data_IF_889323192506
#
_entry.id   IF_889323192506
#
_cell.length_a   1.000
_cell.length_b   1.000
_cell.length_c   1.000
_cell.angle_alpha   90.00
_cell.angle_beta   90.00
_cell.angle_gamma   90.00
#
_symmetry.space_group_name_H-M   'P 1'
#
loop_
_entity.id
_entity.type
_entity.pdbx_description
1 polymer ?
#
# COMPACT_ATOMS: atom_id res chain seq x y z
N UNK A 1 1.03 -15.10 -26.68
CA UNK A 1 0.38 -13.88 -27.31
C UNK A 1 -1.32 -13.33 -27.15
N UNK A 2 -2.22 -14.28 -27.45
CA UNK A 2 -3.65 -14.59 -28.08
C UNK A 2 -4.20 -13.58 -26.74
N UNK A 3 -4.12 -13.94 -25.17
CA UNK A 3 -4.54 -12.92 -24.37
C UNK A 3 -3.92 -11.37 -24.15
N UNK A 4 -3.02 -11.38 -24.60
CA UNK A 4 -2.35 -9.77 -24.82
C UNK A 4 -2.91 -9.14 -25.81
N UNK A 5 -3.26 -10.17 -27.27
CA UNK A 5 -3.41 -9.37 -28.14
C UNK A 5 -5.13 -9.28 -28.28
N UNK A 6 -6.28 -9.90 -27.53
CA UNK A 6 -7.24 -9.60 -27.33
C UNK A 6 -7.58 -8.46 -26.41
N UNK A 7 -6.80 -8.36 -25.46
CA UNK A 7 -7.22 -6.97 -24.69
C UNK A 7 -6.30 -5.49 -25.27
N UNK A 8 -5.41 -5.69 -26.32
CA UNK A 8 -4.89 -4.61 -26.87
C UNK A 8 -6.42 -4.48 -28.00
N UNK A 9 -6.91 -5.21 -28.76
CA UNK A 9 -8.09 -5.05 -29.76
C UNK A 9 -9.31 -4.06 -28.65
N UNK A 10 -9.10 -4.02 -27.42
CA UNK A 10 -9.67 -2.99 -27.18
C UNK A 10 -9.61 -1.75 -25.97
N UNK A 11 -8.17 -1.41 -26.56
CA UNK A 11 -7.60 0.04 -26.59
C UNK A 11 -7.66 1.24 -27.68
N UNK A 12 -7.46 2.29 -27.09
CA UNK A 12 -7.37 3.37 -27.88
C UNK A 12 -6.58 3.04 -28.92
N UNK A 13 -5.10 2.47 -28.56
CA UNK A 13 -4.43 2.26 -30.09
C UNK A 13 -4.97 1.52 -30.57
N UNK A 14 -5.73 0.59 -30.91
CA UNK A 14 -6.19 -0.23 -31.38
C UNK A 14 -7.11 0.35 -32.52
N UNK A 15 -8.37 1.35 -31.89
CA UNK A 15 -9.27 2.07 -32.04
C UNK A 15 -9.45 3.16 -31.79
N UNK A 16 -9.67 4.24 -32.09
CA UNK A 16 -9.41 5.76 -32.39
C UNK A 16 -10.52 6.46 -33.29
N UNK A 17 -10.62 7.85 -32.38
CA UNK A 17 -11.23 8.32 -34.03
C UNK A 17 -10.60 8.96 -34.75
N UNK A 18 -9.59 9.20 -34.50
CA UNK A 18 -8.06 9.16 -35.74
C UNK A 18 -8.00 8.39 -37.30
N UNK A 19 -8.31 7.27 -36.87
CA UNK A 19 -8.15 5.80 -37.32
C UNK A 19 -6.58 5.40 -37.62
N UNK A 20 -5.82 5.71 -36.55
CA UNK A 20 -4.29 5.68 -36.49
C UNK A 20 -4.49 4.87 -35.62
N UNK A 21 -3.73 3.19 -35.76
CA UNK A 21 -3.51 2.19 -35.53
C UNK A 21 -1.96 2.48 -35.17
N UNK A 22 -1.83 1.86 -33.57
CA UNK A 22 -0.22 1.56 -33.54
C UNK A 22 -0.35 0.26 -33.32
N UNK A 23 0.47 -0.61 -33.91
CA UNK A 23 1.02 -2.25 -34.21
C UNK A 23 1.47 -2.50 -32.98
N UNK A 24 1.91 -4.22 -32.42
CA UNK A 24 2.41 -4.47 -31.59
C UNK A 24 4.24 -3.63 -31.13
N UNK A 25 4.48 -3.72 -32.68
CA UNK A 25 6.02 -3.32 -32.77
C UNK A 25 6.10 -1.93 -32.63
N UNK A 26 5.33 -1.07 -32.45
CA UNK A 26 5.48 0.83 -32.11
C UNK A 26 5.39 0.88 -30.77
N UNK A 27 5.23 0.06 -29.98
CA UNK A 27 5.36 0.00 -28.72
C UNK A 27 6.27 -0.64 -28.18
N UNK A 28 6.97 -2.16 -28.60
CA UNK A 28 7.54 -2.64 -27.82
C UNK A 28 9.12 -3.18 -28.74
N UNK A 29 9.05 -2.55 -29.95
CA UNK A 29 10.36 -2.05 -30.29
C UNK A 29 10.46 -1.04 -30.38
N UNK A 30 11.73 -0.47 -29.88
CA UNK A 30 12.77 0.66 -29.81
C UNK A 30 12.96 1.27 -31.03
N UNK A 31 12.86 2.79 -31.69
CA UNK A 31 13.20 3.20 -32.89
C UNK A 31 14.69 2.98 -32.90
N UNK A 32 15.34 2.70 -33.93
CA UNK A 32 16.37 2.55 -34.44
C UNK A 32 16.78 1.13 -34.61
N UNK A 33 18.02 0.74 -35.48
CA UNK A 33 18.70 -0.15 -36.09
C UNK A 33 18.77 -1.11 -34.74
N UNK A 34 20.22 -0.76 -33.86
CA UNK A 34 20.94 -1.70 -32.59
C UNK A 34 19.94 -1.89 -31.75
N UNK A 35 18.70 -1.24 -31.63
CA UNK A 35 17.76 -1.23 -30.31
C UNK A 35 16.61 -2.51 -31.08
N UNK A 36 16.43 -2.73 -32.26
CA UNK A 36 15.88 -3.63 -32.78
C UNK A 36 16.22 -4.81 -32.96
N UNK A 37 17.77 -5.04 -33.24
CA UNK A 37 18.47 -6.02 -33.27
C UNK A 37 18.59 -6.93 -31.80
N UNK A 38 18.76 -5.79 -30.92
CA UNK A 38 18.47 -6.23 -29.75
C UNK A 38 17.88 -6.76 -29.02
N UNK A 39 16.34 -6.55 -29.36
CA UNK A 39 14.79 -7.05 -29.29
C UNK A 39 14.72 -7.98 -30.01
N UNK A 40 15.63 -8.43 -31.02
CA UNK A 40 15.26 -9.65 -31.69
C UNK A 40 15.94 -10.94 -31.67
N UNK A 41 16.64 -10.59 -30.73
CA UNK A 41 17.83 -11.06 -29.93
C UNK A 41 17.23 -11.71 -28.77
N UNK A 42 17.40 -10.83 -28.01
CA UNK A 42 16.13 -11.12 -26.96
C UNK A 42 14.41 -12.34 -26.94
N UNK A 43 14.07 -11.79 -28.00
CA UNK A 43 13.06 -12.85 -28.64
C UNK A 43 13.06 -14.25 -28.72
N UNK A 44 14.63 -14.63 -28.66
CA UNK A 44 14.87 -15.86 -29.25
C UNK A 44 14.40 -16.78 -27.48
N UNK A 45 14.42 -16.07 -26.53
CA UNK A 45 14.19 -16.70 -25.34
C UNK A 45 12.78 -16.97 -25.01
N UNK A 46 11.53 -15.90 -26.08
CA UNK A 46 10.36 -16.10 -26.01
C UNK A 46 10.06 -17.49 -27.34
N UNK A 47 10.64 -17.51 -28.14
CA UNK A 47 10.72 -19.02 -28.72
C UNK A 47 10.83 -20.10 -27.67
N UNK A 48 12.16 -20.14 -27.20
CA UNK A 48 12.35 -21.23 -26.10
C UNK A 48 11.19 -21.79 -25.32
N UNK A 49 10.47 -20.11 -24.34
CA UNK A 49 9.35 -20.39 -23.94
C UNK A 49 8.08 -20.84 -24.43
N UNK A 50 8.14 -21.06 -25.77
CA UNK A 50 6.74 -20.99 -26.60
C UNK A 50 7.03 -22.32 -27.08
N UNK A 51 7.86 -23.24 -27.08
CA UNK A 51 8.14 -24.43 -27.94
C UNK A 51 8.73 -25.19 -26.67
N UNK A 52 9.69 -25.46 -25.87
CA UNK A 52 10.58 -25.93 -25.74
C UNK A 52 9.76 -26.12 -23.81
N UNK A 53 9.58 -25.16 -23.90
CA UNK A 53 9.34 -24.76 -22.08
C UNK A 53 7.99 -24.25 -21.77
N UNK A 54 6.98 -24.18 -22.33
CA UNK A 54 5.82 -23.32 -22.41
C UNK A 54 5.75 -22.61 -21.25
N UNK A 55 5.18 -21.64 -20.51
CA UNK A 55 5.15 -20.93 -19.33
C UNK A 55 4.08 -20.06 -19.37
N UNK A 56 3.52 -19.62 -20.84
CA UNK A 56 2.42 -18.85 -20.59
C UNK A 56 1.31 -18.84 -21.81
N UNK A 57 1.34 -20.24 -21.87
CA UNK A 57 0.44 -20.77 -22.92
C UNK A 57 -1.24 -21.36 -22.32
N UNK A 58 -1.75 -21.19 -21.19
CA UNK A 58 -2.77 -20.91 -20.64
C UNK A 58 -2.96 -19.87 -19.70
N UNK A 59 -4.38 -19.24 -19.76
CA UNK A 59 -5.15 -18.16 -19.05
C UNK A 59 -4.02 -18.22 -17.50
N UNK A 60 -4.66 -19.12 -17.08
CA UNK A 60 -3.90 -18.85 -15.96
C UNK A 60 -2.32 -18.65 -15.51
N UNK A 61 -1.43 -19.21 -16.09
CA UNK A 61 -0.20 -19.56 -16.37
C UNK A 61 0.27 -18.10 -16.66
N UNK A 62 -0.64 -17.53 -17.48
CA UNK A 62 -0.24 -16.11 -18.40
C UNK A 62 -0.58 -15.12 -16.63
N UNK A 63 -1.75 -15.39 -16.25
CA UNK A 63 -2.28 -14.35 -15.06
C UNK A 63 -1.52 -14.53 -13.90
N UNK A 64 -0.71 -15.15 -13.69
CA UNK A 64 0.41 -15.91 -12.57
C UNK A 64 1.92 -15.23 -12.86
N UNK A 65 2.00 -15.30 -13.96
CA UNK A 65 3.35 -14.36 -14.83
C UNK A 65 2.81 -13.03 -15.28
N UNK A 66 1.79 -12.33 -14.94
CA UNK A 66 1.49 -10.97 -16.07
C UNK A 66 2.08 -10.10 -15.06
N UNK A 67 1.94 -10.31 -13.48
CA UNK A 67 2.99 -9.00 -13.19
C UNK A 67 4.70 -8.95 -13.46
N UNK A 68 5.36 -9.68 -13.18
CA UNK A 68 6.68 -10.07 -13.49
C UNK A 68 7.15 -9.56 -15.10
N UNK A 69 6.20 -9.92 -16.43
CA UNK A 69 6.33 -9.42 -17.35
C UNK A 69 5.59 -8.22 -17.77
N UNK A 70 4.71 -7.70 -17.09
CA UNK A 70 4.75 -6.16 -17.38
C UNK A 70 5.64 -5.35 -16.46
N UNK A 71 6.19 -5.66 -15.00
CA UNK A 71 7.08 -4.94 -14.78
C UNK A 71 8.34 -4.96 -15.78
N UNK A 72 8.72 -6.13 -16.12
CA UNK A 72 10.09 -5.97 -17.12
C UNK A 72 9.81 -5.52 -18.00
N UNK A 73 8.83 -5.02 -18.58
CA UNK A 73 8.27 -4.46 -19.88
C UNK A 73 7.93 -2.69 -19.58
N UNK A 74 7.95 -2.48 -18.26
CA UNK A 74 7.62 -0.88 -18.05
C UNK A 74 9.31 -1.02 -17.49
N UNK A 75 10.05 -1.48 -17.03
CA UNK A 75 11.58 -0.89 -17.01
C UNK A 75 12.22 -1.03 -17.95
N UNK A 76 12.21 -1.41 -19.31
CA UNK A 76 12.44 -1.48 -20.30
C UNK A 76 11.94 -0.01 -21.19
N UNK A 77 10.65 0.11 -20.77
CA UNK A 77 10.49 1.51 -21.73
C UNK A 77 11.01 2.53 -20.73
N UNK A 78 10.98 2.72 -19.54
CA UNK A 78 11.78 3.85 -18.73
C UNK A 78 12.97 4.07 -18.08
N UNK A 79 13.48 2.65 -19.09
CA UNK A 79 15.09 2.95 -19.11
C UNK A 79 15.35 3.47 -20.75
N UNK A 80 14.49 3.33 -21.54
CA UNK A 80 14.66 4.65 -22.98
C UNK A 80 13.77 5.51 -23.16
N UNK A 81 13.38 6.05 -21.84
CA UNK A 81 12.61 7.30 -21.98
C UNK A 81 11.51 7.10 -22.90
N UNK A 82 10.79 6.21 -22.35
CA UNK A 82 10.05 5.83 -23.31
C UNK A 82 9.37 6.07 -24.75
N UNK A 83 11.22 6.10 -25.53
CA UNK A 83 10.81 6.40 -26.61
C UNK A 83 10.09 6.08 -27.95
N UNK A 84 9.55 4.53 -27.31
CA UNK A 84 7.94 4.15 -28.31
C UNK A 84 7.26 4.63 -28.21
N UNK A 85 6.74 5.49 -27.39
CA UNK A 85 5.68 6.14 -26.98
C UNK A 85 5.95 7.68 -27.70
N UNK A 86 7.07 8.31 -27.55
CA UNK A 86 7.16 9.60 -27.76
C UNK A 86 7.81 9.84 -29.27
N UNK A 87 8.02 8.71 -30.26
CA UNK A 87 7.61 8.71 -31.95
C UNK A 87 6.94 9.35 -32.21
N UNK A 88 5.43 8.72 -31.78
CA UNK A 88 4.12 9.15 -31.87
C UNK A 88 3.61 10.58 -31.21
N UNK A 89 4.06 10.64 -29.92
CA UNK A 89 3.53 11.42 -29.06
C UNK A 89 4.62 12.83 -28.39
N UNK A 90 4.06 13.86 -28.95
CA UNK A 90 5.27 14.95 -28.70
C UNK A 90 4.31 15.58 -27.49
N UNK A 91 5.50 16.02 -26.48
CA UNK A 91 4.68 16.86 -25.63
C UNK A 91 4.00 18.37 -25.85
N UNK A 92 5.30 18.89 -26.83
CA UNK A 92 4.77 19.75 -27.70
C UNK A 92 3.52 19.84 -28.70
N UNK A 93 2.82 18.74 -29.11
CA UNK A 93 1.69 18.70 -29.61
C UNK A 93 0.36 18.38 -28.99
N UNK A 94 0.49 18.19 -27.66
CA UNK A 94 -0.50 17.55 -26.52
C UNK A 94 -1.25 19.38 -26.28
N UNK A 95 -2.20 19.06 -26.32
CA UNK A 95 -2.99 20.22 -25.70
C UNK A 95 -3.97 19.66 -24.41
N UNK A 96 -3.09 20.32 -23.46
CA UNK A 96 -3.14 20.02 -21.79
C UNK A 96 -4.26 21.15 -21.22
N UNK A 97 -4.42 21.63 -22.21
CA UNK A 97 -6.02 22.32 -21.60
C UNK A 97 -7.67 21.55 -22.46
N UNK A 98 -7.14 20.70 -22.91
CA UNK A 98 -8.55 19.82 -22.84
C UNK A 98 -8.61 18.70 -22.00
N UNK A 99 -7.89 18.79 -20.94
CA UNK A 99 -7.88 17.63 -19.46
C UNK A 99 -8.34 18.42 -18.28
N UNK A 100 -8.84 17.23 -17.76
CA UNK A 100 -8.96 17.87 -16.13
C UNK A 100 -8.03 18.80 -15.37
N UNK A 101 -7.99 19.72 -14.82
CA UNK A 101 -6.98 20.97 -14.38
C UNK A 101 -5.87 20.57 -13.58
N UNK A 102 -6.09 18.98 -12.69
CA UNK A 102 -5.03 18.29 -12.37
C UNK A 102 -4.30 17.68 -13.11
N UNK A 103 -4.84 16.97 -14.20
CA UNK A 103 -4.38 16.06 -15.49
C UNK A 103 -3.33 17.28 -16.06
N UNK A 104 -3.88 18.27 -16.41
CA UNK A 104 -3.19 19.69 -17.27
C UNK A 104 -1.65 19.53 -16.66
N UNK A 105 -1.80 20.05 -15.12
CA UNK A 105 -0.86 20.41 -14.07
C UNK A 105 0.00 19.20 -14.36
N UNK A 106 -0.36 18.05 -14.31
CA UNK A 106 0.45 17.30 -14.22
C UNK A 106 1.28 16.59 -15.53
N UNK A 107 0.66 17.01 -16.88
CA UNK A 107 1.25 16.72 -18.15
C UNK A 107 2.23 17.96 -18.19
N UNK A 108 1.77 18.99 -17.80
CA UNK A 108 2.70 20.20 -17.93
C UNK A 108 3.67 20.44 -16.96
N UNK A 109 4.05 19.77 -16.18
CA UNK A 109 4.97 19.45 -14.83
C UNK A 109 6.22 17.85 -15.47
N UNK A 110 5.27 17.79 -16.08
CA UNK A 110 6.11 16.46 -16.91
C UNK A 110 7.18 16.56 -17.73
N UNK A 111 6.08 16.77 -18.64
CA UNK A 111 6.72 18.20 -20.19
C UNK A 111 7.86 18.77 -20.11
N UNK A 112 8.06 19.58 -18.56
CA UNK A 112 9.19 20.80 -18.76
C UNK A 112 10.43 19.54 -17.94
N UNK A 113 10.13 18.49 -17.65
CA UNK A 113 10.94 17.34 -17.04
C UNK A 113 11.61 15.86 -18.17
N UNK A 114 10.68 16.24 -19.51
CA UNK A 114 11.02 15.04 -20.26
C UNK A 114 10.65 13.74 -19.82
N UNK A 115 9.83 13.81 -18.55
CA UNK A 115 9.57 12.48 -18.06
C UNK A 115 9.15 11.34 -18.62
N UNK A 116 9.45 10.13 -18.25
CA UNK A 116 8.76 9.03 -19.38
C UNK A 116 7.24 8.81 -19.35
N UNK A 117 6.93 8.41 -20.33
CA UNK A 117 5.32 8.93 -20.11
C UNK A 117 4.84 6.79 -19.63
N UNK A 118 5.51 6.08 -19.48
CA UNK A 118 5.24 5.16 -19.27
C UNK A 118 5.58 4.59 -17.62
N UNK A 119 5.42 5.65 -17.03
CA UNK A 119 5.74 6.19 -15.44
C UNK A 119 4.38 6.04 -14.58
N UNK A 120 3.54 6.88 -15.74
CA UNK A 120 2.12 7.59 -15.28
C UNK A 120 1.47 6.66 -16.20
N UNK A 121 1.58 6.33 -17.62
CA UNK A 121 0.89 5.62 -18.30
C UNK A 121 0.64 4.20 -18.87
N UNK A 122 0.45 3.64 -17.50
CA UNK A 122 0.49 1.76 -17.29
C UNK A 122 -0.64 1.30 -17.49
N UNK A 123 -1.06 0.49 -18.93
CA UNK A 123 -2.12 -0.12 -18.63
C UNK A 123 -2.70 0.04 -20.16
N UNK A 124 -2.44 0.99 -20.61
CA UNK A 124 -2.96 1.75 -22.38
C UNK A 124 -3.66 0.80 -22.75
N UNK A 125 -2.65 -0.41 -23.20
CA UNK A 125 -2.85 -1.57 -24.48
C UNK A 125 -3.41 -2.65 -23.40
N UNK A 126 -3.29 -2.93 -22.33
CA UNK A 126 -3.00 -4.26 -21.78
C UNK A 126 -4.12 -4.05 -20.59
N UNK A 127 -4.26 -4.82 -20.13
CA UNK A 127 -5.05 -5.24 -18.31
C UNK A 127 -3.96 -4.73 -17.50
N UNK A 128 -3.72 -3.91 -16.63
CA UNK A 128 -2.91 -3.62 -15.55
C UNK A 128 -2.84 -5.34 -14.67
N UNK A 129 -1.59 -5.88 -14.61
CA UNK A 129 -1.38 -6.89 -13.14
C UNK A 129 -2.33 -6.58 -12.10
N UNK A 130 -2.58 -7.31 -11.46
CA UNK A 130 -3.29 -7.84 -10.07
C UNK A 130 -1.85 -7.55 -9.53
N UNK A 131 -1.42 -6.58 -8.59
CA UNK A 131 0.64 -6.54 -8.20
C UNK A 131 -0.29 -6.77 -6.55
N UNK A 132 -1.35 -7.23 -6.48
CA UNK A 132 -1.45 -7.61 -4.72
C UNK A 132 -1.19 -9.17 -4.40
N UNK A 133 -0.92 -9.61 -4.94
CA UNK A 133 -0.71 -11.03 -4.76
C UNK A 133 0.16 -11.19 -3.92
N UNK A 134 1.32 -10.49 -3.90
CA UNK A 134 2.79 -10.73 -3.02
C UNK A 134 2.64 -10.04 -1.66
N UNK A 135 1.92 -8.89 -1.93
CA UNK A 135 1.61 -8.36 -0.30
C UNK A 135 0.94 -9.48 0.52
N UNK A 136 -0.41 -9.48 -0.06
CA UNK A 136 -1.68 -10.75 0.15
C UNK A 136 -0.82 -12.04 0.79
N UNK A 137 -0.59 -12.37 0.26
CA UNK A 137 0.50 -14.13 0.34
C UNK A 137 1.10 -13.77 1.71
N UNK A 138 2.48 -12.98 1.42
CA UNK A 138 3.05 -12.39 2.96
C UNK A 138 2.07 -12.36 3.96
N UNK A 139 0.68 -11.37 3.99
CA UNK A 139 0.21 -11.54 5.19
C UNK A 139 -0.84 -12.79 5.34
N UNK A 140 -1.02 -13.50 4.49
CA UNK A 140 -1.49 -15.00 4.95
C UNK A 140 -0.78 -15.75 5.15
N UNK A 141 0.82 -15.75 5.22
CA UNK A 141 1.90 -16.41 5.98
C UNK A 141 2.19 -15.64 7.46
N UNK A 142 1.95 -14.24 7.80
CA UNK A 142 1.80 -13.67 9.19
C UNK A 142 1.06 -13.73 10.02
N UNK A 143 -0.34 -14.24 9.45
CA UNK A 143 -1.56 -14.87 9.81
C UNK A 143 -1.28 -15.99 10.59
N UNK A 144 -1.05 -16.96 9.63
CA UNK A 144 -0.06 -18.55 9.91
C UNK A 144 0.46 -18.40 11.14
N UNK A 145 1.41 -17.57 11.35
CA UNK A 145 2.46 -17.41 12.03
C UNK A 145 1.67 -16.99 13.58
N UNK A 146 0.96 -16.01 13.37
CA UNK A 146 -0.04 -15.36 14.30
C UNK A 146 -0.96 -16.27 14.90
N UNK A 147 -1.16 -17.40 14.42
CA UNK A 147 -2.41 -18.28 14.67
C UNK A 147 -1.94 -19.01 16.37
N UNK A 148 -0.90 -18.68 17.08
CA UNK A 148 -0.06 -19.14 17.77
C UNK A 148 0.31 -17.75 18.84
N UNK A 149 -0.23 -17.29 20.06
CA UNK A 149 0.76 -16.53 20.64
C UNK A 149 1.86 -16.62 21.19
N UNK A 150 2.65 -15.65 20.58
CA UNK A 150 3.77 -15.58 21.24
C UNK A 150 4.09 -15.39 22.87
N UNK A 151 5.64 -16.27 23.13
CA UNK A 151 6.05 -16.00 24.92
C UNK A 151 6.15 -14.73 25.45
N UNK A 152 6.65 -14.16 24.36
CA UNK A 152 6.95 -12.62 24.84
C UNK A 152 5.55 -11.64 25.58
N UNK A 153 6.22 -10.96 26.44
CA UNK A 153 4.99 -10.18 27.00
C UNK A 153 4.75 -8.73 26.18
N UNK A 154 5.43 -8.09 25.40
CA UNK A 154 4.92 -7.67 24.56
C UNK A 154 4.57 -7.77 22.91
N UNK A 155 3.67 -7.59 22.72
CA UNK A 155 3.16 -8.00 21.07
C UNK A 155 2.40 -6.64 20.34
N UNK A 156 2.46 -7.01 19.14
CA UNK A 156 1.81 -6.31 18.08
C UNK A 156 0.81 -6.60 17.47
N UNK A 157 -0.55 -6.40 17.51
CA UNK A 157 -1.85 -6.58 16.63
C UNK A 157 -1.55 -6.87 15.08
N UNK A 158 -1.62 -8.07 14.77
CA UNK A 158 -1.16 -8.12 12.61
C UNK A 158 -3.02 -7.42 11.98
N UNK A 159 -3.92 -7.41 12.67
CA UNK A 159 -5.07 -6.95 12.12
C UNK A 159 -5.65 -6.03 13.45
N UNK A 160 -6.80 -5.90 12.43
CA UNK A 160 -8.12 -5.17 13.50
C UNK A 160 -8.58 -6.74 14.57
N UNK A 161 -8.64 -6.52 16.03
CA UNK A 161 -8.98 -7.44 16.88
C UNK A 161 -9.84 -6.66 17.45
N UNK A 162 -10.66 -7.42 18.06
CA UNK A 162 -12.08 -7.21 19.23
C UNK A 162 -11.24 -7.03 20.24
N UNK A 163 -12.15 -5.79 21.25
CA UNK A 163 -11.82 -5.98 22.61
C UNK A 163 -12.79 -5.87 23.47
N UNK A 164 -12.67 -6.52 24.50
CA UNK A 164 -13.83 -7.22 25.46
C UNK A 164 -13.26 -6.67 27.41
N UNK A 165 -14.59 -6.38 27.78
CA UNK A 165 -14.02 -6.31 29.30
C UNK A 165 -13.65 -7.82 29.99
N UNK A 166 -14.33 -8.81 29.56
CA UNK A 166 -13.64 -10.30 30.41
C UNK A 166 -13.48 -10.95 28.93
N UNK A 167 -12.82 -12.13 29.38
CA UNK A 167 -12.44 -13.21 28.58
C UNK A 167 -14.20 -13.96 27.75
N UNK A 168 -15.43 -14.08 28.46
CA UNK A 168 -16.38 -14.33 28.03
C UNK A 168 -17.41 -13.09 27.54
N UNK A 169 -17.06 -11.86 27.74
CA UNK A 169 -17.93 -11.14 26.92
C UNK A 169 -18.15 -11.59 25.35
N UNK A 170 -19.19 -11.47 24.98
CA UNK A 170 -19.46 -11.36 23.35
C UNK A 170 -18.50 -10.19 22.76
N UNK A 171 -18.15 -10.34 21.73
CA UNK A 171 -17.62 -9.29 20.59
C UNK A 171 -18.25 -7.73 20.46
N UNK A 172 -18.12 -6.71 21.38
CA UNK A 172 -18.59 -5.35 21.19
C UNK A 172 -18.47 -4.92 20.08
N UNK A 173 -18.45 -3.66 20.06
CA UNK A 173 -17.83 -2.23 18.91
C UNK A 173 -16.52 -2.00 19.44
N UNK A 174 -15.78 -2.05 20.59
CA UNK A 174 -14.53 -2.23 21.01
C UNK A 174 -13.38 -2.73 20.07
N UNK A 175 -12.90 -2.05 19.34
CA UNK A 175 -11.69 -2.66 18.63
C UNK A 175 -10.17 -1.99 18.70
N UNK A 176 -8.98 -3.35 18.63
CA UNK A 176 -7.64 -2.52 18.58
C UNK A 176 -7.26 -2.58 17.31
N UNK A 177 -6.32 -1.68 16.99
CA UNK A 177 -6.29 -1.51 15.41
C UNK A 177 -5.29 -2.19 15.47
N UNK A 178 -4.53 -2.59 13.90
CA UNK A 178 -3.18 -3.17 13.23
C UNK A 178 -1.68 -2.34 13.76
N UNK A 179 -0.74 -3.37 13.86
CA UNK A 179 0.32 -2.52 14.58
C UNK A 179 0.46 -1.99 15.80
N UNK A 180 -0.71 -2.19 16.70
CA UNK A 180 -0.99 -1.54 17.89
C UNK A 180 -0.02 -2.81 18.70
N UNK A 181 0.76 -1.55 19.69
CA UNK A 181 1.62 -2.50 20.69
C UNK A 181 0.56 -2.83 21.95
N UNK A 182 0.79 -4.02 22.31
CA UNK A 182 0.16 -4.17 23.60
C UNK A 182 0.93 -5.18 24.80
N UNK A 183 1.05 -5.07 26.37
CA UNK A 183 1.76 -5.98 27.11
C UNK A 183 0.49 -7.08 27.40
N UNK A 184 1.26 -7.92 27.23
CA UNK A 184 0.39 -9.21 27.98
C UNK A 184 0.21 -9.29 29.29
N UNK A 185 -0.73 -9.52 30.39
CA UNK A 185 -0.62 -9.56 31.97
C UNK A 185 -1.48 -11.11 31.70
N UNK A 186 -2.04 -11.75 31.27
CA UNK A 186 -2.80 -13.12 31.45
C UNK A 186 -2.99 -13.92 29.83
N UNK A 187 -2.47 -15.04 30.36
CA UNK A 187 -3.03 -16.04 29.18
C UNK A 187 -4.20 -17.16 29.73
N UNK A 188 -5.26 -16.84 28.95
CA UNK A 188 -6.17 -17.80 29.52
C UNK A 188 -6.97 -18.77 28.24
N UNK A 189 -6.46 -20.13 28.07
CA UNK A 189 -6.93 -20.73 26.54
C UNK A 189 -6.55 -19.84 25.57
N UNK A 190 -8.12 -19.86 24.92
CA UNK A 190 -7.93 -19.15 23.42
C UNK A 190 -7.92 -17.63 23.65
N UNK A 191 -7.88 -16.81 24.77
CA UNK A 191 -7.93 -15.11 25.08
C UNK A 191 -6.34 -14.91 26.30
N UNK A 192 -6.58 -13.69 25.69
CA UNK A 192 -5.36 -12.74 26.22
C UNK A 192 -5.85 -11.71 27.22
N UNK A 193 -5.55 -11.43 27.85
CA UNK A 193 -5.63 -10.31 29.04
C UNK A 193 -4.21 -9.21 28.63
N UNK A 194 -4.42 -8.20 27.79
CA UNK A 194 -3.79 -7.27 27.25
C UNK A 194 -3.82 -5.61 28.33
N UNK A 195 -2.78 -4.88 28.12
CA UNK A 195 -2.73 -3.73 28.67
C UNK A 195 -2.50 -3.25 27.55
N UNK A 196 -3.04 -1.57 26.59
CA UNK A 196 -2.50 -0.85 25.86
C UNK A 196 -2.17 0.18 26.54
N UNK A 197 -1.26 0.99 25.82
CA UNK A 197 -1.12 2.33 26.29
C UNK A 197 -1.04 3.05 25.76
N UNK A 198 -1.79 4.58 25.76
CA UNK A 198 -1.75 5.94 24.69
C UNK A 198 -2.37 6.54 25.23
N UNK A 199 -2.92 7.83 24.33
CA UNK A 199 -3.70 8.97 24.26
C UNK A 199 -4.50 9.15 23.95
N UNK A 200 -5.57 9.89 24.72
CA UNK A 200 -7.22 10.42 24.19
C UNK A 200 -7.29 11.86 24.67
N UNK A 201 -8.14 12.55 23.99
CA UNK A 201 -8.67 13.73 24.19
C UNK A 201 -9.16 13.91 25.42
N UNK A 202 -8.73 14.75 26.41
CA UNK A 202 -9.74 14.97 27.41
C UNK A 202 -11.34 15.70 27.42
N UNK A 203 -11.61 15.97 26.47
CA UNK A 203 -13.11 16.59 26.19
C UNK A 203 -12.92 16.35 24.66
N UNK A 204 -14.32 15.73 24.87
CA UNK A 204 -15.28 15.03 23.35
C UNK A 204 -14.75 13.49 22.78
N UNK A 205 -14.08 12.85 22.10
CA UNK A 205 -14.15 11.73 21.59
C UNK A 205 -13.17 10.54 22.46
N UNK A 206 -13.60 10.97 23.85
CA UNK A 206 -12.74 10.34 25.31
C UNK A 206 -12.17 8.37 24.32
N UNK A 207 -13.34 8.02 23.60
CA UNK A 207 -13.19 7.07 23.42
C UNK A 207 -11.93 6.39 22.21
N UNK A 208 -11.28 7.23 21.33
CA UNK A 208 -10.50 6.99 20.93
C UNK A 208 -9.18 6.95 21.78
N UNK A 209 -8.38 6.27 21.37
CA UNK A 209 -6.90 5.74 21.76
C UNK A 209 -6.15 6.12 20.88
N UNK A 210 -5.09 7.15 20.49
CA UNK A 210 -3.84 7.45 19.92
C UNK A 210 -2.36 6.64 20.36
N UNK A 211 -1.52 6.65 19.21
CA UNK A 211 -0.42 6.08 19.90
C UNK A 211 0.48 7.27 19.91
N UNK A 212 0.02 8.34 19.99
CA UNK A 212 0.78 9.56 19.92
C UNK A 212 0.05 10.56 20.15
N UNK A 213 0.46 11.92 21.21
CA UNK A 213 -0.04 13.35 21.71
C UNK A 213 -0.59 13.39 20.64
N UNK A 214 -1.69 14.01 19.92
CA UNK A 214 -1.89 15.35 19.23
C UNK A 214 -2.12 14.60 17.88
N UNK A 215 -1.55 13.60 17.75
CA UNK A 215 -2.18 12.89 16.24
C UNK A 215 -2.48 11.81 16.40
N UNK A 216 -3.52 11.47 15.37
CA UNK A 216 -4.47 11.12 15.05
C UNK A 216 -4.14 9.51 14.08
N UNK A 217 -3.10 9.13 15.58
CA UNK A 217 -2.73 7.46 14.66
C UNK A 217 -3.37 6.45 15.52
N UNK A 218 -4.01 5.83 15.28
CA UNK A 218 -5.42 5.43 16.34
C UNK A 218 -4.74 3.68 16.48
N UNK A 219 -4.76 3.37 17.98
CA UNK A 219 -4.31 2.47 18.27
C UNK A 219 -5.38 1.67 19.01
N UNK A 220 -6.58 2.58 19.66
CA UNK A 220 -7.79 1.23 19.72
C UNK A 220 -9.06 2.42 19.67
N UNK A 221 -10.43 1.61 19.37
CA UNK A 221 -11.29 2.32 19.25
C UNK A 221 -12.38 1.89 20.96
N UNK A 222 -12.60 2.47 21.62
CA UNK A 222 -13.48 2.13 22.87
C UNK A 222 -14.84 2.10 22.56
N UNK A 223 -15.38 1.19 23.40
CA UNK A 223 -17.13 1.19 23.94
C UNK A 223 -17.38 1.71 25.07
N UNK A 224 -18.40 1.68 25.44
CA UNK A 224 -19.06 1.91 26.80
C UNK A 224 -18.68 1.01 28.06
N UNK A 225 -18.48 -0.55 27.14
CA UNK A 225 -17.79 -1.93 28.29
C UNK A 225 -16.69 -1.86 28.97
N UNK A 226 -15.68 -0.87 27.96
CA UNK A 226 -14.30 -0.76 28.90
C UNK A 226 -14.08 0.68 29.29
N UNK A 227 -15.09 1.27 29.23
CA UNK A 227 -14.57 2.96 29.35
C UNK A 227 -14.43 2.82 30.87
N UNK A 228 -14.80 2.12 32.19
CA UNK A 228 -14.21 1.44 33.40
C UNK A 228 -12.94 0.93 34.16
N UNK A 229 -12.48 0.55 32.48
CA UNK A 229 -10.71 -0.40 32.78
C UNK A 229 -10.05 1.00 32.15
N UNK A 230 -10.45 2.35 31.88
CA UNK A 230 -9.66 3.27 31.26
C UNK A 230 -8.80 3.82 32.54
N UNK A 231 -7.70 3.54 32.83
CA UNK A 231 -6.54 4.57 33.64
C UNK A 231 -6.09 5.38 33.26
N UNK A 232 -6.07 6.46 34.06
CA UNK A 232 -5.54 8.09 33.75
C UNK A 232 -4.28 8.07 34.43
N UNK A 233 -3.11 8.25 33.25
CA UNK A 233 -1.40 8.17 34.00
C UNK A 233 -1.20 9.60 34.14
N UNK A 234 -1.43 10.42 33.59
CA UNK A 234 -0.72 11.94 33.13
C UNK A 234 -2.02 12.43 32.20
N UNK A 235 -1.91 13.64 32.18
CA UNK A 235 -2.61 14.85 31.55
C UNK A 235 -1.70 15.59 31.47
N UNK A 236 -1.69 16.22 29.94
CA UNK A 236 -0.92 17.14 29.50
C UNK A 236 -1.49 17.87 28.22
N UNK A 237 -1.20 19.32 28.31
CA UNK A 237 -1.49 20.16 27.11
C UNK A 237 -0.50 19.71 25.76
N UNK A 238 -1.36 19.60 24.28
CA UNK A 238 -0.32 19.09 23.53
C UNK A 238 0.06 21.18 22.78
N UNK A 239 1.25 21.27 22.79
CA UNK A 239 1.78 22.55 22.15
C UNK A 239 1.15 22.81 21.05
N UNK A 240 1.01 22.11 19.97
CA UNK A 240 0.93 22.53 18.89
C UNK A 240 -0.81 22.78 18.85
N UNK A 241 -1.52 22.08 19.15
CA UNK A 241 -2.93 22.24 19.18
C UNK A 241 -3.96 23.09 20.48
N UNK A 242 -2.88 23.36 21.88
CA UNK A 242 -3.65 23.95 22.90
C UNK A 242 -4.25 22.95 23.13
N UNK A 243 -4.85 21.56 22.97
CA UNK A 243 -6.20 20.69 23.40
C UNK A 243 -5.22 20.36 24.54
N UNK A 244 -5.98 19.76 25.90
CA UNK A 244 -5.91 18.67 26.65
C UNK A 244 -5.47 17.08 26.23
N UNK A 245 -4.60 16.70 26.51
CA UNK A 245 -4.57 15.01 26.48
C UNK A 245 -4.36 14.44 27.84
N UNK A 246 -4.81 13.29 27.53
CA UNK A 246 -4.80 12.53 28.62
C UNK A 246 -3.94 11.20 28.30
N UNK A 247 -2.90 10.51 28.86
CA UNK A 247 -2.03 9.48 28.78
C UNK A 247 -3.06 8.42 29.78
N UNK A 248 -3.37 7.12 28.89
CA UNK A 248 -4.11 6.03 29.56
C UNK A 248 -3.55 4.39 29.10
N UNK A 249 -4.24 3.87 30.11
CA UNK A 249 -3.93 2.74 30.27
C UNK A 249 -5.00 1.99 30.26
N UNK A 250 -5.23 0.63 29.34
CA UNK A 250 -6.29 0.62 28.73
C UNK A 250 -6.40 -1.46 29.51
N UNK A 251 -6.83 -2.12 30.08
CA UNK A 251 -6.56 -3.54 30.03
C UNK A 251 -8.24 -3.85 29.51
N UNK A 252 -7.78 -5.09 28.87
CA UNK A 252 -9.09 -5.32 27.81
C UNK A 252 -8.94 -7.32 27.48
N UNK A 253 -9.43 -7.64 27.29
CA UNK A 253 -9.50 -9.04 26.57
C UNK A 253 -9.52 -9.06 25.45
N UNK A 254 -8.91 -10.15 24.23
CA UNK A 254 -8.87 -9.69 22.89
C UNK A 254 -8.87 -11.70 22.56
N UNK A 255 -8.66 -12.74 21.38
CA UNK A 255 -8.25 -13.70 21.25
C UNK A 255 -6.77 -13.54 20.62
N UNK A 256 -6.34 -14.41 21.08
CA UNK A 256 -4.88 -15.11 21.39
C UNK A 256 -4.18 -15.14 19.97
N UNK A 257 -4.77 -15.86 19.33
CA UNK A 257 -4.71 -15.21 17.63
C UNK A 257 -4.66 -14.18 17.08
N UNK A 258 -3.15 -13.82 16.16
CA UNK A 258 -3.37 -12.65 15.48
C UNK A 258 -2.31 -11.80 15.97
N UNK A 259 -1.40 -11.95 16.57
CA UNK A 259 -0.31 -11.35 17.44
C UNK A 259 1.21 -11.41 17.14
N UNK A 260 1.96 -10.68 17.00
CA UNK A 260 3.62 -11.30 17.11
C UNK A 260 4.25 -10.26 17.81
N UNK A 261 5.27 -10.84 18.24
CA UNK A 261 6.58 -10.31 18.73
C UNK A 261 7.77 -8.88 18.31
N UNK A 262 7.34 -9.57 17.08
CA UNK A 262 7.90 -8.81 15.91
C UNK A 262 6.89 -7.69 14.90
N UNK A 263 7.54 -6.65 14.41
CA UNK A 263 6.86 -5.81 14.00
C UNK A 263 7.16 -5.80 12.68
N UNK A 264 8.48 -5.83 12.10
CA UNK A 264 9.46 -5.95 11.39
C UNK A 264 8.41 -6.92 10.25
N UNK A 265 7.79 -7.96 10.16
CA UNK A 265 7.64 -8.04 8.98
C UNK A 265 6.14 -7.65 8.67
N UNK A 266 5.52 -7.45 9.49
CA UNK A 266 4.25 -6.29 9.50
C UNK A 266 4.38 -5.00 8.36
N UNK A 267 5.68 -3.98 8.54
CA UNK A 267 6.09 -3.14 8.52
C UNK A 267 6.32 -3.39 7.10
N UNK A 268 7.13 -4.89 6.70
CA UNK A 268 7.49 -4.99 5.35
C UNK A 268 6.40 -5.45 4.90
N UNK A 269 5.31 -6.24 4.93
CA UNK A 269 4.34 -6.17 4.12
C UNK A 269 2.98 -4.98 3.97
N UNK A 270 3.75 -4.09 4.75
CA UNK A 270 2.58 -2.52 4.40
C UNK A 270 3.87 -2.19 3.38
N UNK A 271 4.91 -2.27 3.41
CA UNK A 271 5.90 -1.30 2.35
C UNK A 271 5.80 -1.88 0.92
N UNK A 272 5.71 -3.23 1.24
CA UNK A 272 5.47 -4.16 -0.29
C UNK A 272 4.38 -3.80 -1.41
N UNK A 273 3.15 -2.97 -0.01
CA UNK A 273 1.50 -2.73 -0.30
C UNK A 273 1.70 -1.34 -1.30
N UNK A 274 2.30 -0.60 -0.27
CA UNK A 274 2.87 1.07 -0.64
C UNK A 274 3.54 0.73 -1.68
N UNK A 275 4.66 -0.36 -2.63
CA UNK A 275 5.18 -0.17 -3.17
C UNK A 275 4.33 -0.89 -4.82
N UNK A 276 3.73 -2.05 -4.07
CA UNK A 276 2.91 -2.58 -5.12
C UNK A 276 1.91 -1.44 -5.73
N UNK A 277 1.28 -0.65 -4.67
CA UNK A 277 0.01 -0.25 -4.93
C UNK A 277 0.09 1.11 -5.56
N UNK A 278 1.07 2.01 -5.05
CA UNK A 278 1.02 3.47 -5.81
C UNK A 278 2.38 3.83 -6.78
N UNK A 279 3.41 2.78 -6.72
CA UNK A 279 3.93 2.98 -7.77
C UNK A 279 3.57 2.54 -9.61
N UNK A 280 2.54 2.11 -9.27
CA UNK A 280 1.25 2.17 -10.58
C UNK A 280 0.79 3.10 -11.39
N UNK A 281 1.11 4.46 -10.90
CA UNK A 281 0.94 5.91 -11.52
C UNK A 281 2.02 7.06 -11.47
N UNK A 282 2.78 6.62 -10.10
CA UNK A 282 4.00 7.57 -10.01
C UNK A 282 4.80 7.06 -8.69
N UNK A 283 6.20 7.38 -8.93
CA UNK A 283 6.81 7.35 -7.73
C UNK A 283 6.28 7.30 -6.35
N UNK A 284 6.91 6.19 -6.11
CA UNK A 284 6.23 5.91 -4.64
C UNK A 284 6.71 6.86 -3.22
N UNK A 285 6.15 7.86 -2.63
CA UNK A 285 6.48 8.77 -1.87
C UNK A 285 6.89 8.15 -0.57
N UNK A 286 7.75 8.65 -0.50
CA UNK A 286 8.19 7.91 1.27
C UNK A 286 7.36 8.32 2.19
N UNK A 287 7.66 7.62 3.15
CA UNK A 287 6.66 7.95 4.70
C UNK A 287 7.15 9.11 5.33
N UNK A 288 7.95 10.01 5.28
CA UNK A 288 8.34 10.89 5.46
C UNK A 288 7.82 12.28 4.64
N UNK A 289 6.78 12.09 3.45
CA UNK A 289 6.56 12.72 2.62
C UNK A 289 5.95 13.70 3.63
N UNK A 290 4.30 13.54 4.54
CA UNK A 290 3.89 14.34 4.64
C UNK A 290 3.91 13.85 6.81
N UNK A 291 3.46 14.68 7.03
CA UNK A 291 3.23 14.81 8.70
C UNK A 291 2.08 13.50 9.23
N UNK A 292 2.10 12.75 10.40
CA UNK A 292 1.28 11.71 10.89
C UNK A 292 -0.08 12.06 10.10
N UNK A 293 -0.74 13.40 10.87
CA UNK A 293 -2.35 13.76 10.45
C UNK A 293 -2.11 13.98 8.96
N UNK A 294 -1.19 14.87 8.17
CA UNK A 294 -1.40 15.18 6.80
C UNK A 294 -1.58 13.37 5.64
N UNK A 295 -1.31 12.44 6.63
CA UNK A 295 -1.17 10.99 5.43
C UNK A 295 -2.77 11.21 5.19
N UNK A 296 -3.30 10.92 6.37
CA UNK A 296 -4.86 10.89 6.05
C UNK A 296 -5.86 11.89 5.22
N UNK A 297 -5.57 12.75 4.96
CA UNK A 297 -5.54 13.41 3.37
C UNK A 297 -4.89 13.01 2.32
N UNK A 298 -3.90 12.53 2.43
CA UNK A 298 -2.68 11.93 1.65
C UNK A 298 -3.50 10.75 1.08
N UNK A 299 -3.55 9.88 1.65
CA UNK A 299 -4.29 8.94 1.33
C UNK A 299 -5.63 8.54 0.86
N UNK A 300 -6.46 9.71 0.99
CA UNK A 300 -7.66 9.78 0.95
C UNK A 300 -8.03 10.21 -0.44
N UNK A 301 -7.52 11.06 -0.87
CA UNK A 301 -6.82 12.08 -2.50
C UNK A 301 -6.76 10.82 -3.07
N UNK A 302 -6.01 9.44 -3.07
CA UNK A 302 -5.82 8.44 -3.79
C UNK A 302 -6.70 7.40 -3.52
N UNK A 303 -7.79 7.00 -2.40
CA UNK A 303 -8.44 6.36 -2.58
C UNK A 303 -9.19 5.93 -3.69
N UNK A 304 -9.21 6.73 -4.59
CA UNK A 304 -10.14 6.38 -6.09
C UNK A 304 -9.49 5.65 -6.79
N UNK A 305 -8.26 5.94 -6.98
CA UNK A 305 -7.50 5.51 -7.54
C UNK A 305 -6.57 3.28 -7.35
N UNK A 306 -6.86 3.15 -6.04
CA UNK A 306 -6.73 1.64 -6.01
C UNK A 306 -7.75 1.09 -5.36
N UNK A 307 -7.36 -0.21 -4.84
CA UNK A 307 -8.06 -1.19 -4.34
C UNK A 307 -7.33 -1.84 -3.23
N UNK A 308 -8.04 -1.44 -1.66
CA UNK A 308 -7.16 -1.99 -1.07
C UNK A 308 -8.77 -2.55 0.04
N UNK A 309 -8.15 -3.66 0.61
CA UNK A 309 -9.50 -3.77 2.02
C UNK A 309 -9.59 -2.71 2.57
N UNK A 310 -10.71 -2.72 3.49
CA UNK A 310 -10.41 -1.87 4.88
C UNK A 310 -9.52 -2.05 5.66
N UNK A 311 -9.44 -2.94 6.01
CA UNK A 311 -8.01 -3.37 7.00
C UNK A 311 -6.77 -3.31 6.33
N UNK A 312 -6.55 -3.57 5.10
CA UNK A 312 -4.99 -3.22 3.57
C UNK A 312 -5.25 -2.05 4.30
N UNK A 313 -6.07 -1.01 3.96
CA UNK A 313 -6.10 0.46 4.30
C UNK A 313 -5.42 0.90 5.35
N UNK A 314 -6.26 0.46 6.47
CA UNK A 314 -5.87 1.09 7.89
C UNK A 314 -4.30 0.75 7.98
N UNK A 315 -3.95 -0.92 7.71
CA UNK A 315 -2.43 -1.21 8.27
C UNK A 315 -1.47 -0.27 7.27
N UNK A 316 -1.79 0.20 5.73
CA UNK A 316 -0.87 0.95 5.23
C UNK A 316 -0.98 2.73 5.98
N UNK A 317 -2.39 3.15 6.13
CA UNK A 317 -2.62 4.18 6.95
C UNK A 317 -1.53 4.47 8.30
N UNK A 318 -1.34 3.35 8.46
CA UNK A 318 -0.58 3.46 9.92
C UNK A 318 0.92 3.20 10.07
N UNK A 319 1.36 2.39 8.89
CA UNK A 319 2.15 2.47 8.91
C UNK A 319 2.93 3.87 7.99
N UNK A 320 2.13 4.39 7.21
CA UNK A 320 2.43 5.75 6.70
C UNK A 320 2.74 6.79 8.10
N UNK A 321 1.82 6.75 9.01
CA UNK A 321 1.78 7.11 9.95
C UNK A 321 2.92 7.22 11.15
N UNK A 322 3.09 6.31 11.25
CA UNK A 322 4.40 5.37 11.76
C UNK A 322 6.07 6.35 11.15
N UNK A 323 5.87 5.94 10.18
CA UNK A 323 7.21 6.66 9.69
C UNK A 323 7.25 7.91 8.97
N UNK A 324 6.05 8.31 9.78
CA UNK A 324 5.73 10.16 9.04
C UNK A 324 7.12 10.90 9.62
N UNK A 325 6.89 12.38 8.89
CA UNK A 325 7.99 13.36 8.87
C UNK A 325 7.89 13.87 10.45
N UNK A 326 6.99 13.85 11.22
CA UNK A 326 6.59 14.73 12.70
C UNK A 326 6.82 13.28 13.50
N UNK A 327 6.99 11.69 13.48
CA UNK A 327 6.61 11.36 14.53
C UNK A 327 8.63 10.78 14.44
N UNK A 328 9.38 10.95 15.76
CA UNK A 328 10.40 10.26 16.32
C UNK A 328 10.71 8.60 15.96
N UNK A 329 11.52 8.39 15.17
CA UNK A 329 12.12 7.20 14.58
C UNK A 329 13.24 6.36 15.49
N UNK A 330 12.77 5.67 16.23
CA UNK A 330 13.85 5.04 17.16
C UNK A 330 15.14 4.84 16.24
N UNK A 331 16.14 5.62 16.66
CA UNK A 331 17.58 5.88 16.22
C UNK A 331 18.07 4.60 16.08
N UNK A 332 18.00 4.12 14.45
CA UNK A 332 18.98 3.64 14.07
C UNK A 332 20.60 3.93 14.33
N UNK A 333 20.94 3.48 15.89
CA UNK A 333 22.63 3.93 16.03
C UNK A 333 22.68 2.35 15.14
N UNK A 334 23.03 1.78 14.20
CA UNK A 334 23.85 0.92 13.64
C UNK A 334 25.66 1.38 13.62
N UNK A 335 25.97 1.51 14.42
CA UNK A 335 27.49 1.22 14.78
C UNK A 335 28.45 0.53 13.66
#
# INVERSE_FOLDING_TARGET
>A
MRISGEEYKTSMHFRNASGVRAECKDCHIPPGIVPTLVRKTQALNDLYHTFISPSIDTPEKFAAKRAELAQREWARMSANNSAACKSCHSYEAMDHGKQSANAAAQMTAAAAKDSNCIDCHKGIAHHKPDMSSGFRDRYQQLQRQGEQLPTATTLYSLGEKSLTATAESPAGKAMLYPATQVRVLKREGKNVQIELTGWRESKGRGRVITQYMGKRVFAAVLDASLMSNVKVEQTQVDPESHQEWQQVSVMAWSSAEGFTDNIDPLWQYADQMLQSTCSACHSTPPPTRYSANGWIAGLKSMSTYYRLSPVEDRTLLKYLQTHASDIPQPNNSKG
#
